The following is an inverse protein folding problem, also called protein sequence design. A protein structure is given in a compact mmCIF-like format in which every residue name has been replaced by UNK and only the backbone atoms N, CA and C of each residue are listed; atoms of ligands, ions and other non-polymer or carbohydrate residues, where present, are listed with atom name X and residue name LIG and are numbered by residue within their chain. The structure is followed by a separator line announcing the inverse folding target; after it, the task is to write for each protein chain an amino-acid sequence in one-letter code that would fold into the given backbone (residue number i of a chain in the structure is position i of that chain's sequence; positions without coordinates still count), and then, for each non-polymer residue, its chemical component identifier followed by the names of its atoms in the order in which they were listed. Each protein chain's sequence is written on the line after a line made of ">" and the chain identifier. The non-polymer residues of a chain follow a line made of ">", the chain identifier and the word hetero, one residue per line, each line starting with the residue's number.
data_IF_743519463548
#
_entry.id   IF_743519463548
#
_cell.length_a   1.000
_cell.length_b   1.000
_cell.length_c   1.000
_cell.angle_alpha   90.00
_cell.angle_beta   90.00
_cell.angle_gamma   90.00
#
_symmetry.space_group_name_H-M   'P 1'
#
loop_
_entity.id
_entity.type
_entity.pdbx_description
1 polymer ?
#
# COMPACT_ATOMS: atom_id res chain seq x y z
N UNK A 1 -8.01 -22.58 2.83
CA UNK A 1 -9.00 -22.44 4.23
C UNK A 1 -9.92 -21.36 4.14
N UNK A 2 -10.79 -21.85 3.91
CA UNK A 2 -12.02 -21.12 4.03
C UNK A 2 -12.09 -20.76 5.12
N UNK A 3 -13.10 -19.17 5.41
CA UNK A 3 -13.50 -18.31 5.85
C UNK A 3 -14.20 -18.37 7.16
N UNK A 4 -15.37 -19.48 7.10
CA UNK A 4 -15.87 -20.47 7.97
C UNK A 4 -14.63 -21.03 8.61
N UNK A 5 -13.57 -21.60 8.64
CA UNK A 5 -12.86 -22.41 9.36
C UNK A 5 -12.02 -21.76 10.11
N UNK A 6 -12.03 -20.13 9.67
CA UNK A 6 -10.93 -19.32 10.92
C UNK A 6 -11.73 -18.39 11.88
N UNK A 7 -13.17 -18.40 11.71
CA UNK A 7 -13.93 -17.88 12.32
C UNK A 7 -14.25 -18.97 13.69
N UNK A 8 -14.51 -19.92 12.96
CA UNK A 8 -14.28 -21.41 14.21
C UNK A 8 -13.09 -21.41 15.21
N UNK A 9 -12.08 -21.13 14.76
CA UNK A 9 -10.54 -21.52 15.46
C UNK A 9 -10.64 -20.73 16.31
N UNK A 10 -10.77 -19.15 15.80
CA UNK A 10 -11.04 -18.08 16.95
C UNK A 10 -11.95 -18.14 18.17
N UNK A 11 -13.18 -18.35 17.48
CA UNK A 11 -14.43 -18.96 18.70
C UNK A 11 -13.95 -19.76 19.68
N UNK A 12 -13.25 -20.95 19.26
CA UNK A 12 -12.11 -22.23 19.72
C UNK A 12 -11.50 -21.39 20.76
N UNK A 13 -10.53 -20.74 20.38
CA UNK A 13 -9.40 -20.13 21.18
C UNK A 13 -9.82 -19.15 21.92
N UNK A 14 -10.92 -18.38 21.64
CA UNK A 14 -11.24 -17.79 22.95
C UNK A 14 -12.27 -17.79 23.70
N UNK A 15 -13.08 -19.13 23.23
CA UNK A 15 -13.58 -20.06 24.33
C UNK A 15 -12.56 -20.73 25.43
N UNK A 16 -11.35 -21.41 25.19
CA UNK A 16 -10.52 -22.16 25.96
C UNK A 16 -10.06 -20.81 26.70
N UNK A 17 -9.76 -19.97 26.56
CA UNK A 17 -8.84 -18.92 27.14
C UNK A 17 -9.85 -17.94 28.14
N UNK A 18 -11.23 -17.77 28.09
CA UNK A 18 -11.89 -17.55 28.96
C UNK A 18 -12.64 -18.54 30.44
N UNK A 19 -12.41 -20.19 29.38
CA UNK A 19 -12.91 -21.20 30.62
C UNK A 19 -11.32 -21.26 31.65
N UNK A 20 -10.23 -20.69 30.97
CA UNK A 20 -8.92 -21.07 31.42
C UNK A 20 -9.05 -19.38 32.71
N UNK A 21 -9.20 -18.67 32.32
CA UNK A 21 -9.48 -17.48 33.11
C UNK A 21 -9.63 -17.38 34.40
N UNK A 22 -10.75 -17.88 35.21
CA UNK A 22 -11.05 -18.15 36.08
C UNK A 22 -9.74 -18.80 37.32
N UNK A 23 -9.12 -19.45 36.18
CA UNK A 23 -8.04 -20.74 37.27
C UNK A 23 -6.85 -20.48 36.81
N UNK A 24 -6.64 -18.64 36.56
CA UNK A 24 -5.10 -18.20 35.99
C UNK A 24 -4.02 -18.19 36.89
N UNK A 25 -4.63 -17.92 38.57
CA UNK A 25 -3.84 -18.11 39.98
C UNK A 25 -3.05 -19.06 40.03
N UNK A 26 -3.38 -20.45 39.19
CA UNK A 26 -3.28 -21.92 39.46
C UNK A 26 -2.20 -22.01 38.39
N UNK A 27 -2.39 -21.26 37.19
CA UNK A 27 -0.51 -21.57 36.24
C UNK A 27 0.39 -20.61 36.77
N UNK A 28 1.76 -21.10 36.58
CA UNK A 28 3.01 -20.75 37.01
C UNK A 28 3.44 -19.66 36.04
N UNK A 29 2.96 -19.31 34.81
CA UNK A 29 2.81 -18.17 33.99
C UNK A 29 1.75 -17.15 34.23
N UNK A 30 0.97 -16.53 35.17
CA UNK A 30 -0.23 -16.15 35.22
C UNK A 30 0.19 -14.77 34.59
N UNK A 31 1.36 -14.12 34.33
CA UNK A 31 1.58 -13.42 33.44
C UNK A 31 1.26 -12.91 32.19
N UNK A 32 1.42 -14.22 31.69
CA UNK A 32 0.77 -14.52 30.04
C UNK A 32 -0.92 -14.43 29.93
N UNK A 33 -2.04 -14.16 31.23
CA UNK A 33 -2.90 -14.00 31.43
C UNK A 33 -3.52 -12.37 31.17
N UNK A 34 -3.13 -11.93 30.24
CA UNK A 34 -3.02 -10.14 29.45
C UNK A 34 -4.26 -9.58 29.87
N UNK A 35 -4.99 -10.62 29.70
CA UNK A 35 -6.09 -9.85 28.40
C UNK A 35 -7.51 -10.69 29.59
N UNK A 36 -8.62 -9.61 29.60
CA UNK A 36 -9.46 -10.08 30.72
C UNK A 36 -10.55 -10.28 29.85
N UNK A 37 -11.24 -10.67 30.64
CA UNK A 37 -13.33 -11.54 29.70
C UNK A 37 -13.85 -10.37 28.21
N UNK A 38 -13.07 -8.70 29.38
CA UNK A 38 -13.88 -7.71 28.35
C UNK A 38 -13.02 -7.44 26.97
N UNK A 39 -11.64 -7.87 27.09
CA UNK A 39 -10.82 -7.42 25.98
C UNK A 39 -11.18 -8.81 25.02
N UNK A 40 -11.44 -10.16 25.75
CA UNK A 40 -11.54 -10.59 24.31
C UNK A 40 -13.32 -10.92 23.74
N UNK A 41 -14.29 -10.06 24.88
CA UNK A 41 -15.10 -10.37 24.44
C UNK A 41 -15.25 -9.12 22.84
N UNK A 42 -14.78 -7.61 23.56
CA UNK A 42 -14.33 -7.16 22.42
C UNK A 42 -13.68 -6.89 21.09
N UNK A 43 -12.52 -8.28 21.34
CA UNK A 43 -11.47 -8.37 19.83
C UNK A 43 -12.76 -9.51 19.40
N UNK A 44 -13.62 -10.29 19.98
CA UNK A 44 -14.61 -10.91 19.22
C UNK A 44 -15.23 -10.35 18.64
N UNK A 45 -15.94 -9.70 18.97
CA UNK A 45 -16.94 -8.50 18.59
C UNK A 45 -16.71 -7.84 16.95
N UNK A 46 -14.97 -7.62 17.06
CA UNK A 46 -14.50 -6.82 15.87
C UNK A 46 -14.59 -7.73 14.45
N UNK A 47 -13.95 -9.24 15.32
CA UNK A 47 -13.88 -10.78 14.13
C UNK A 47 -15.31 -10.73 13.81
N UNK A 48 -16.16 -11.00 14.32
CA UNK A 48 -17.66 -11.35 14.03
C UNK A 48 -18.35 -10.65 13.64
N UNK A 49 -18.71 -9.39 13.68
CA UNK A 49 -19.34 -8.65 13.61
C UNK A 49 -19.74 -8.37 11.68
N UNK A 50 -20.40 -8.56 11.60
CA UNK A 50 -20.49 -8.28 10.02
C UNK A 50 -20.11 -6.59 9.39
N UNK A 51 -19.17 -6.77 8.86
CA UNK A 51 -17.68 -5.73 8.37
C UNK A 51 -19.40 -5.12 7.54
N UNK A 52 -20.77 -4.34 7.78
CA UNK A 52 -20.69 -3.18 6.91
C UNK A 52 -19.46 -2.55 5.77
N UNK A 53 -18.91 -2.95 5.26
CA UNK A 53 -18.22 -2.42 4.37
C UNK A 53 -18.37 -1.47 4.25
N UNK A 54 -19.12 -0.16 4.77
CA UNK A 54 -18.74 0.98 4.73
C UNK A 54 -17.94 1.17 3.15
N UNK A 55 -18.47 1.18 2.25
CA UNK A 55 -17.10 1.53 1.31
C UNK A 55 -16.48 2.61 1.30
N UNK A 56 -15.68 2.95 1.76
CA UNK A 56 -14.60 3.65 1.68
C UNK A 56 -15.01 4.01 0.47
N UNK A 57 -15.51 4.91 -0.31
CA UNK A 57 -15.42 5.72 -1.47
C UNK A 57 -14.19 6.00 -1.01
N UNK A 58 -12.89 6.04 -1.33
CA UNK A 58 -11.70 6.53 -1.80
C UNK A 58 -12.04 7.43 -2.71
N UNK A 59 -12.50 8.29 -2.30
CA UNK A 59 -12.28 10.04 -3.33
C UNK A 59 -11.00 9.55 -3.94
N UNK A 60 -10.86 8.19 -5.03
CA UNK A 60 -9.68 8.15 -6.10
C UNK A 60 -9.56 9.49 -6.14
N UNK A 61 -8.33 10.29 -5.99
CA UNK A 61 -7.69 11.19 -6.43
C UNK A 61 -7.61 10.96 -8.07
N UNK A 62 -8.44 11.62 -9.26
CA UNK A 62 -8.55 12.08 -10.12
C UNK A 62 -6.90 11.51 -10.72
N UNK A 63 -6.94 10.66 -11.66
CA UNK A 63 -5.20 10.04 -12.10
C UNK A 63 -5.09 11.66 -12.90
N UNK A 64 -3.48 11.92 -12.72
CA UNK A 64 -3.23 13.58 -13.53
C UNK A 64 -2.81 13.00 -14.66
N UNK A 65 -2.45 11.34 -15.28
CA UNK A 65 -2.49 11.30 -16.34
C UNK A 65 -3.61 10.86 -17.39
N UNK A 66 -4.89 11.36 -17.03
CA UNK A 66 -6.11 10.82 -17.36
C UNK A 66 -5.75 10.43 -18.95
N UNK A 67 -5.48 11.84 -19.52
CA UNK A 67 -5.40 11.94 -21.37
C UNK A 67 -4.16 11.83 -21.28
N UNK A 68 -3.20 11.02 -20.87
CA UNK A 68 -1.75 10.64 -21.52
C UNK A 68 -2.07 9.30 -22.21
N UNK A 69 -1.59 8.97 -23.53
CA UNK A 69 -2.15 7.61 -23.78
C UNK A 69 -0.87 7.11 -24.72
N UNK A 70 -0.05 8.06 -25.27
CA UNK A 70 0.78 7.84 -26.32
C UNK A 70 2.51 7.82 -25.57
N UNK A 71 3.54 7.38 -26.04
CA UNK A 71 4.85 7.83 -25.58
C UNK A 71 5.29 9.36 -25.83
N UNK A 72 4.74 9.96 -26.93
CA UNK A 72 5.16 11.25 -27.23
C UNK A 72 4.56 12.27 -25.94
N UNK A 73 2.94 11.85 -25.19
CA UNK A 73 2.41 12.75 -24.70
C UNK A 73 3.05 12.35 -23.23
N UNK A 74 3.56 10.88 -23.25
CA UNK A 74 3.85 10.32 -21.74
C UNK A 74 5.49 12.10 -21.66
N UNK A 75 6.31 11.75 -22.51
CA UNK A 75 7.67 12.38 -23.01
C UNK A 75 7.45 14.17 -22.46
N UNK A 76 6.49 14.41 -23.05
CA UNK A 76 5.68 15.43 -23.06
C UNK A 76 5.60 16.63 -21.57
N UNK A 77 4.70 15.36 -20.98
CA UNK A 77 4.25 15.56 -19.19
C UNK A 77 5.47 15.10 -18.76
N UNK A 78 6.49 14.24 -18.96
CA UNK A 78 7.75 14.49 -18.12
C UNK A 78 8.56 15.65 -18.08
N UNK A 79 8.92 16.56 -19.19
CA UNK A 79 9.79 17.80 -19.52
C UNK A 79 8.68 18.76 -18.64
N UNK A 80 7.45 18.98 -18.70
CA UNK A 80 6.46 20.02 -18.34
C UNK A 80 6.26 19.90 -17.00
N UNK A 81 5.89 18.55 -16.21
CA UNK A 81 5.82 18.58 -14.98
C UNK A 81 6.76 17.65 -13.94
N UNK A 82 8.02 16.90 -14.11
CA UNK A 82 8.89 15.83 -13.53
C UNK A 82 10.33 16.47 -13.35
N UNK A 83 10.65 17.89 -14.03
CA UNK A 83 11.65 18.38 -13.93
C UNK A 83 11.98 19.21 -12.54
N UNK A 84 13.14 18.72 -12.15
CA UNK A 84 13.11 19.30 -10.34
C UNK A 84 14.99 19.14 -10.21
N UNK A 85 15.09 19.88 -8.89
CA UNK A 85 16.74 19.99 -9.08
C UNK A 85 17.22 18.64 -7.93
N UNK A 86 17.97 17.78 -8.84
CA UNK A 86 18.59 16.33 -8.10
C UNK A 86 19.25 16.26 -6.80
N UNK A 87 19.62 17.37 -6.43
CA UNK A 87 20.62 18.09 -5.08
C UNK A 87 19.53 18.07 -4.22
N UNK A 88 18.48 18.52 -4.00
CA UNK A 88 17.17 18.73 -3.18
C UNK A 88 16.06 17.19 -3.67
N UNK A 89 16.29 16.54 -2.38
CA UNK A 89 15.51 15.36 -1.63
C UNK A 89 14.14 16.41 -1.20
N UNK A 90 14.20 16.99 -1.31
CA UNK A 90 12.10 17.77 -0.56
C UNK A 90 11.83 18.03 -2.43
N UNK A 91 12.14 18.07 -2.97
CA UNK A 91 11.78 18.58 -4.33
C UNK A 91 11.50 16.95 -5.08
N UNK A 92 12.60 15.70 -5.09
CA UNK A 92 12.08 14.25 -5.47
C UNK A 92 10.80 14.44 -4.84
N UNK A 93 10.40 14.40 -3.51
CA UNK A 93 9.46 14.01 -2.25
C UNK A 93 8.16 14.81 -1.97
N UNK A 94 8.25 15.93 -3.05
CA UNK A 94 7.57 16.39 -3.52
C UNK A 94 6.35 15.95 -4.60
N UNK A 95 7.71 15.72 -5.54
CA UNK A 95 6.99 14.89 -7.05
C UNK A 95 6.27 13.60 -6.83
N UNK A 96 6.98 13.11 -5.76
CA UNK A 96 6.62 11.50 -5.62
C UNK A 96 5.41 11.30 -4.36
N UNK A 97 4.47 12.65 -4.07
CA UNK A 97 3.48 12.90 -3.53
C UNK A 97 2.24 13.07 -4.64
N UNK A 98 2.92 13.75 -6.08
CA UNK A 98 1.82 14.16 -6.67
C UNK A 98 1.32 13.24 -7.46
N UNK A 99 2.28 12.01 -8.02
CA UNK A 99 2.07 10.94 -8.63
C UNK A 99 1.62 9.87 -7.83
N UNK A 100 0.67 9.22 -8.45
CA UNK A 100 -0.11 7.58 -7.82
C UNK A 100 0.84 6.37 -8.01
N UNK A 101 1.06 5.20 -7.62
CA UNK A 101 1.44 4.71 -7.76
C UNK A 101 1.22 3.69 -9.41
N UNK A 102 -0.06 3.64 -9.55
CA UNK A 102 -0.93 3.80 -10.86
C UNK A 102 -0.40 4.61 -11.53
N UNK A 103 -0.15 5.84 -11.50
CA UNK A 103 0.67 6.83 -12.57
C UNK A 103 2.08 6.57 -13.50
N UNK A 104 2.65 6.39 -11.79
CA UNK A 104 3.91 5.76 -12.03
C UNK A 104 4.11 4.73 -12.88
N UNK A 105 3.43 3.54 -13.24
CA UNK A 105 3.25 2.34 -13.55
C UNK A 105 2.75 2.75 -15.28
N UNK A 106 1.63 3.42 -15.34
CA UNK A 106 1.38 3.96 -16.57
C UNK A 106 2.17 5.00 -17.33
N UNK A 107 2.95 5.98 -16.99
CA UNK A 107 4.24 6.49 -17.41
C UNK A 107 5.08 5.71 -17.93
N UNK A 108 5.44 4.59 -16.77
CA UNK A 108 6.68 3.55 -17.21
C UNK A 108 6.62 2.73 -18.37
N UNK A 109 5.05 1.82 -18.81
CA UNK A 109 4.50 1.69 -19.40
C UNK A 109 4.72 2.06 -20.94
N UNK A 110 4.27 3.35 -21.00
CA UNK A 110 4.41 4.35 -22.19
C UNK A 110 5.49 4.66 -22.46
N UNK A 111 6.05 4.67 -21.64
CA UNK A 111 7.94 4.93 -22.19
C UNK A 111 8.99 3.69 -22.98
N UNK A 112 8.40 2.38 -21.88
CA UNK A 112 9.01 1.67 -22.00
C UNK A 112 8.82 0.02 -22.73
N UNK A 113 7.47 0.19 -22.82
CA UNK A 113 6.43 -1.10 -23.58
C UNK A 113 6.33 -1.97 -22.50
N UNK A 114 7.19 -2.33 -21.48
CA UNK A 114 7.56 -3.20 -20.49
C UNK A 114 6.73 -3.52 -19.46
N UNK A 115 6.73 -4.99 -18.37
CA UNK A 115 6.26 -4.87 -17.28
C UNK A 115 6.89 -3.41 -16.05
N UNK A 116 6.09 -2.97 -15.78
CA UNK A 116 6.46 -2.16 -14.70
C UNK A 116 7.08 -2.52 -13.26
N UNK A 117 8.08 -2.32 -12.32
CA UNK A 117 8.07 -2.63 -11.10
C UNK A 117 7.40 -2.97 -10.02
N UNK A 118 7.63 -3.49 -8.99
CA UNK A 118 6.71 -3.66 -7.86
C UNK A 118 6.37 -2.16 -6.88
N UNK A 119 7.33 -1.67 -6.99
CA UNK A 119 7.52 -0.45 -5.97
C UNK A 119 7.68 1.09 -6.81
N UNK A 120 6.91 1.28 -5.77
CA UNK A 120 6.65 3.27 -6.48
C UNK A 120 8.19 4.12 -7.30
N UNK A 121 8.79 4.31 -6.70
CA UNK A 121 10.32 4.67 -6.47
C UNK A 121 11.21 4.09 -7.46
N UNK A 122 11.18 2.59 -7.81
CA UNK A 122 11.43 2.07 -8.75
C UNK A 122 11.09 2.51 -10.27
N UNK A 123 9.42 2.80 -10.26
CA UNK A 123 9.15 3.27 -11.63
C UNK A 123 9.61 4.45 -11.56
N UNK A 124 9.42 5.96 -10.44
CA UNK A 124 10.15 7.08 -11.00
C UNK A 124 11.83 6.89 -11.26
N UNK A 125 12.20 6.16 -10.57
CA UNK A 125 14.12 6.75 -10.95
C UNK A 125 14.01 5.69 -12.30
N UNK A 126 13.48 4.64 -12.77
CA UNK A 126 13.57 3.89 -14.07
C UNK A 126 13.11 5.40 -15.01
N UNK A 127 11.86 5.67 -15.01
CA UNK A 127 11.56 7.40 -15.64
C UNK A 127 12.34 7.98 -15.44
N UNK A 128 13.22 8.71 -14.80
CA UNK A 128 14.05 9.51 -14.76
C UNK A 128 15.24 8.96 -15.66
N UNK A 129 15.91 8.03 -15.12
CA UNK A 129 16.92 7.22 -16.58
C UNK A 129 16.46 6.99 -17.95
N UNK A 130 14.99 7.10 -17.83
CA UNK A 130 15.07 7.26 -19.53
C UNK A 130 15.00 8.08 -20.41
N UNK A 131 15.00 9.51 -19.78
CA UNK A 131 15.04 11.15 -19.91
C UNK A 131 16.55 11.27 -20.26
N UNK A 132 17.93 10.66 -18.76
CA UNK A 132 18.78 11.13 -18.47
C UNK A 132 19.33 10.39 -19.98
N UNK A 133 19.68 8.86 -20.34
CA UNK A 133 20.25 7.89 -21.19
C UNK A 133 20.06 8.41 -22.60
N UNK A 134 18.48 8.87 -22.91
CA UNK A 134 18.42 10.23 -24.28
C UNK A 134 18.53 11.14 -24.17
N UNK A 135 18.67 11.81 -23.05
CA UNK A 135 19.44 13.66 -23.29
C UNK A 135 21.34 13.14 -23.42
N UNK A 136 21.88 12.05 -22.71
CA UNK A 136 22.97 11.51 -23.30
C UNK A 136 23.30 11.19 -24.72
N UNK A 137 22.50 10.23 -25.76
CA UNK A 137 22.44 9.83 -26.88
C UNK A 137 22.39 11.10 -27.49
N UNK A 138 22.08 12.09 -27.18
CA UNK A 138 21.95 13.42 -28.18
C UNK A 138 23.29 14.41 -28.41
N UNK A 139 23.78 13.80 -26.98
CA UNK A 139 25.22 14.72 -26.33
C UNK A 139 26.44 13.95 -26.82
N UNK A 140 26.41 13.11 -27.95
CA UNK A 140 27.17 11.97 -28.12
C UNK A 140 27.26 12.45 -30.08
#
# INVERSE_FOLDING_TARGET
>A
MNKQNYEKILKDIFKIYTQLLPAKDIFFNKKSFKYSSEDIESTLKYFTAPKEVKARTKNAKKSILENIYTKEEAKKHYFENMIYDKSNIDAKNALMKIYSAEDLKKLYKLLYNTKPFTTKEMNFDAIQRFFENSARAKNL
#
